data_IF_811565173101
#
_entry.id   IF_811565173101
#
_cell.length_a   1.000
_cell.length_b   1.000
_cell.length_c   1.000
_cell.angle_alpha   90.00
_cell.angle_beta   90.00
_cell.angle_gamma   90.00
#
_symmetry.space_group_name_H-M   'P 1'
#
loop_
_entity.id
_entity.type
_entity.pdbx_description
1 polymer ?
#
# COMPACT_ATOMS: atom_id res chain seq x y z
N UNK A 1 -4.00 -6.25 7.96
CA UNK A 1 -3.08 -4.55 8.55
C UNK A 1 -4.02 -3.96 9.51
N UNK A 2 -3.67 -2.77 10.20
CA UNK A 2 -4.68 -2.17 11.12
C UNK A 2 -4.82 -1.49 9.95
N UNK A 3 -6.03 -0.57 9.80
CA UNK A 3 -6.86 -0.24 8.63
C UNK A 3 -5.98 1.76 8.47
N UNK A 4 -5.90 1.96 10.46
CA UNK A 4 -5.40 3.56 10.94
C UNK A 4 -4.09 3.75 10.12
N UNK A 5 -2.93 2.85 10.18
CA UNK A 5 -1.67 2.87 9.59
C UNK A 5 -1.78 2.97 7.77
N UNK A 6 -2.70 2.25 7.35
CA UNK A 6 -3.06 2.41 6.07
C UNK A 6 -3.43 3.99 5.85
N UNK A 7 -4.52 4.26 6.15
CA UNK A 7 -4.96 5.88 6.20
C UNK A 7 -4.00 6.61 6.56
N UNK A 8 -3.36 6.81 7.50
CA UNK A 8 -2.13 7.73 7.89
C UNK A 8 -0.93 7.49 6.68
N UNK A 9 -0.55 6.50 6.04
CA UNK A 9 0.07 6.34 4.95
C UNK A 9 0.04 6.93 3.64
N UNK A 10 -1.29 6.65 3.29
CA UNK A 10 -2.37 6.92 2.31
C UNK A 10 -2.37 9.00 2.31
N UNK A 11 -2.46 9.30 3.52
CA UNK A 11 -2.53 10.85 4.09
C UNK A 11 -1.16 11.58 3.73
N UNK A 12 -0.20 10.89 4.22
CA UNK A 12 1.78 10.91 3.96
C UNK A 12 1.85 11.18 2.64
N UNK A 13 1.50 10.46 1.75
CA UNK A 13 2.15 10.14 0.39
C UNK A 13 0.85 11.47 -0.55
N UNK A 14 -0.20 11.07 -0.40
CA UNK A 14 -0.76 12.11 -1.03
C UNK A 14 -0.67 13.58 -0.49
N UNK A 15 -0.08 14.38 0.79
CA UNK A 15 0.27 15.52 0.87
C UNK A 15 2.16 15.41 0.46
N UNK A 16 2.21 14.47 0.41
CA UNK A 16 3.83 14.53 -0.50
C UNK A 16 3.67 15.01 -2.04
N UNK A 17 2.34 14.17 -2.70
CA UNK A 17 1.82 14.94 -3.65
C UNK A 17 1.52 16.21 -3.78
N UNK A 18 0.64 16.56 -3.03
CA UNK A 18 0.27 18.08 -3.74
C UNK A 18 1.61 18.71 -2.81
N UNK A 19 2.21 18.79 -2.22
CA UNK A 19 3.63 19.58 -1.70
C UNK A 19 4.27 19.96 -3.14
N UNK A 20 5.27 18.48 -3.71
CA UNK A 20 5.87 18.60 -4.64
C UNK A 20 5.49 18.77 -6.07
N UNK A 21 3.82 18.42 -6.72
CA UNK A 21 3.57 18.80 -7.54
C UNK A 21 3.32 20.06 -7.71
N UNK A 22 3.10 20.98 -6.72
CA UNK A 22 2.81 22.46 -6.28
C UNK A 22 4.21 23.38 -6.59
N UNK A 23 5.48 22.37 -5.95
CA UNK A 23 7.23 23.09 -6.24
C UNK A 23 7.24 23.19 -8.08
N UNK A 24 6.87 21.77 -8.28
CA UNK A 24 6.90 21.53 -9.81
C UNK A 24 6.52 22.54 -10.77
N UNK A 25 4.78 22.66 -10.86
CA UNK A 25 4.34 23.29 -11.64
C UNK A 25 4.75 25.38 -11.93
N UNK A 26 4.98 25.07 -10.16
CA UNK A 26 5.36 26.61 -9.71
C UNK A 26 6.81 26.96 -10.68
N UNK A 27 7.56 26.11 -10.92
CA UNK A 27 8.85 26.03 -11.63
C UNK A 27 9.39 25.98 -12.97
N UNK A 28 8.19 24.86 -13.63
CA UNK A 28 8.05 24.60 -15.20
C UNK A 28 6.68 25.22 -15.87
N UNK A 29 5.65 25.41 -14.76
CA UNK A 29 4.32 26.37 -15.64
C UNK A 29 3.92 27.81 -15.49
N UNK A 30 4.40 27.83 -14.17
CA UNK A 30 3.75 29.21 -13.68
C UNK A 30 4.72 30.31 -13.57
N UNK A 31 5.95 30.24 -13.14
CA UNK A 31 7.46 30.67 -13.52
C UNK A 31 7.57 31.49 -14.72
N UNK A 32 7.51 30.76 -15.80
CA UNK A 32 7.60 30.98 -17.29
C UNK A 32 6.48 31.81 -17.95
N UNK A 33 5.19 31.27 -17.06
CA UNK A 33 3.78 31.63 -18.26
C UNK A 33 4.00 33.45 -17.44
N UNK A 34 4.22 34.21 -16.79
CA UNK A 34 4.56 35.10 -15.27
C UNK A 34 5.98 36.02 -15.75
N UNK A 35 6.49 35.58 -16.97
CA UNK A 35 7.96 35.83 -17.45
C UNK A 35 7.21 37.04 -18.53
N UNK A 36 6.49 36.43 -19.31
CA UNK A 36 5.94 37.79 -20.52
C UNK A 36 5.02 38.15 -19.92
N UNK A 37 4.77 39.02 -18.42
CA UNK A 37 3.99 39.72 -17.93
C UNK A 37 4.72 41.01 -17.68
N UNK A 38 3.91 42.49 -17.04
CA UNK A 38 4.20 43.47 -16.95
C UNK A 38 4.84 43.40 -15.45
N UNK A 39 5.72 43.90 -14.45
CA UNK A 39 6.18 43.49 -13.09
C UNK A 39 4.72 44.11 -11.92
N UNK A 40 4.09 44.71 -12.48
CA UNK A 40 2.33 44.66 -11.68
C UNK A 40 1.40 44.13 -12.04
N UNK A 41 1.38 43.11 -12.89
CA UNK A 41 0.55 42.78 -12.95
C UNK A 41 0.95 40.89 -12.66
N UNK A 42 2.84 40.58 -12.98
CA UNK A 42 3.18 39.73 -12.20
C UNK A 42 2.76 39.63 -10.52
N UNK A 43 3.05 40.65 -9.86
CA UNK A 43 2.82 40.55 -8.60
C UNK A 43 2.12 40.64 -8.23
N UNK A 44 0.87 41.53 -8.79
CA UNK A 44 -0.42 40.88 -8.52
C UNK A 44 -1.16 39.98 -8.34
N UNK A 45 -0.60 38.79 -9.81
CA UNK A 45 -0.90 37.54 -9.66
C UNK A 45 -0.33 36.59 -8.72
N UNK A 46 1.18 36.77 -8.64
CA UNK A 46 1.70 36.16 -7.24
C UNK A 46 0.97 36.38 -6.28
N UNK A 47 0.47 37.41 -5.62
CA UNK A 47 -0.04 37.87 -4.49
C UNK A 47 -1.10 37.05 -4.44
N UNK A 48 -1.69 37.31 -5.25
CA UNK A 48 -2.91 36.03 -5.42
C UNK A 48 -2.92 34.87 -5.36
N UNK A 49 -2.26 34.26 -6.08
CA UNK A 49 -1.71 32.74 -5.89
C UNK A 49 -1.57 32.46 -4.32
N UNK A 50 -0.73 33.26 -4.38
CA UNK A 50 0.55 32.73 -2.66
C UNK A 50 -1.20 33.38 -1.82
N UNK A 51 -1.97 34.15 -1.69
CA UNK A 51 -3.01 33.63 -0.88
C UNK A 51 -3.51 32.19 -0.21
N UNK A 52 -4.31 32.33 -1.73
CA UNK A 52 -4.72 30.64 -2.11
C UNK A 52 -3.87 29.18 -1.57
N UNK A 53 -2.68 29.81 -2.11
CA UNK A 53 -2.03 28.33 -1.81
C UNK A 53 -1.03 28.12 -0.78
N UNK A 54 -1.10 29.31 0.15
CA UNK A 54 -0.63 29.35 1.49
C UNK A 54 -1.05 28.23 2.34
N UNK A 55 -2.68 28.10 2.53
CA UNK A 55 -3.26 26.79 3.33
C UNK A 55 -3.01 25.61 2.88
N UNK A 56 -2.67 25.27 1.84
CA UNK A 56 -2.32 24.55 1.36
C UNK A 56 -1.17 23.87 1.37
N UNK A 57 -0.06 24.79 1.63
CA UNK A 57 1.35 24.57 1.86
C UNK A 57 1.31 23.81 3.37
N UNK A 58 0.98 25.38 4.34
CA UNK A 58 0.59 25.03 5.72
C UNK A 58 0.28 23.40 5.91
N UNK A 59 -1.15 23.11 5.14
CA UNK A 59 -1.59 21.78 5.51
C UNK A 59 -1.18 20.51 5.27
N UNK A 60 -0.04 20.43 4.12
CA UNK A 60 0.52 19.82 3.29
C UNK A 60 1.82 19.41 4.45
N UNK A 61 2.66 20.73 4.75
CA UNK A 61 3.79 20.74 5.72
C UNK A 61 3.34 19.92 7.08
N UNK A 62 2.54 20.65 7.76
CA UNK A 62 2.18 19.91 9.09
C UNK A 62 1.54 18.71 8.94
N UNK A 63 0.48 18.20 8.01
CA UNK A 63 0.25 16.55 7.92
C UNK A 63 1.66 15.86 7.58
N UNK A 64 2.33 16.19 6.56
CA UNK A 64 3.53 15.59 6.48
C UNK A 64 4.41 15.26 8.07
N UNK A 65 4.43 16.42 8.69
CA UNK A 65 5.24 16.38 9.65
C UNK A 65 4.29 15.24 10.81
N UNK A 66 3.01 15.79 11.25
CA UNK A 66 2.38 15.31 11.77
C UNK A 66 2.19 13.26 11.74
N UNK A 67 2.20 13.22 10.83
CA UNK A 67 1.84 11.56 9.93
C UNK A 67 3.60 10.47 10.21
N UNK A 68 4.50 11.84 9.72
CA UNK A 68 6.01 11.40 9.96
C UNK A 68 6.35 10.92 10.99
N UNK A 69 6.39 12.05 12.21
CA UNK A 69 6.28 11.29 13.70
C UNK A 69 5.48 10.75 14.06
N UNK A 70 4.18 10.37 13.72
CA UNK A 70 3.28 9.17 14.16
C UNK A 70 3.85 7.92 13.96
N UNK A 71 4.08 7.96 12.37
CA UNK A 71 4.89 6.44 11.67
C UNK A 71 5.91 6.45 12.51
N UNK A 72 6.96 7.26 12.66
CA UNK A 72 7.93 7.13 13.26
C UNK A 72 8.17 6.56 14.78
N UNK A 73 7.26 7.27 15.80
CA UNK A 73 6.97 6.46 16.98
C UNK A 73 6.39 5.49 17.29
N UNK A 74 5.06 4.88 16.47
CA UNK A 74 4.26 3.46 15.93
C UNK A 74 5.62 2.51 15.44
N UNK A 75 6.40 2.86 14.53
CA UNK A 75 7.27 2.01 14.60
C UNK A 75 8.59 2.04 15.76
N UNK A 76 9.25 2.57 15.92
CA UNK A 76 9.88 2.34 17.39
C UNK A 76 9.53 1.86 18.32
N UNK A 77 7.76 1.67 18.88
CA UNK A 77 7.28 1.49 19.50
C UNK A 77 7.01 -0.30 19.15
N UNK A 78 7.03 -0.38 18.19
CA UNK A 78 6.84 -1.84 17.83
C UNK A 78 8.89 -2.93 17.45
N UNK A 79 9.49 -1.82 17.17
CA UNK A 79 11.01 -2.48 17.51
C UNK A 79 11.53 -2.73 18.83
N UNK A 80 10.74 -2.03 19.90
CA UNK A 80 11.52 -2.11 21.10
C UNK A 80 10.49 -3.08 21.94
N UNK A 81 9.44 -4.08 21.41
CA UNK A 81 8.15 -4.33 21.77
C UNK A 81 8.39 -6.03 21.12
N UNK A 82 9.03 -6.33 20.05
CA UNK A 82 9.23 -7.06 19.39
C UNK A 82 10.96 -7.04 19.82
N UNK A 83 11.38 -7.81 20.22
CA UNK A 83 13.24 -7.77 19.97
C UNK A 83 13.62 -8.59 18.93
N UNK A 84 13.49 -7.43 17.60
CA UNK A 84 14.29 -7.95 16.31
C UNK A 84 15.80 -7.47 16.61
N UNK A 85 16.43 -8.57 16.80
CA UNK A 85 18.04 -8.97 17.14
C UNK A 85 18.85 -7.95 18.06
N UNK A 86 18.12 -8.11 18.86
CA UNK A 86 19.15 -7.26 19.67
C UNK A 86 19.14 -5.33 19.31
N UNK A 87 18.84 -5.00 18.18
CA UNK A 87 18.77 -3.85 17.71
C UNK A 87 20.06 -3.76 16.72
N UNK A 88 21.22 -4.66 16.32
CA UNK A 88 21.89 -5.14 15.62
C UNK A 88 21.17 -5.03 14.23
N UNK A 89 20.45 -5.71 13.67
CA UNK A 89 19.86 -5.28 12.27
C UNK A 89 19.91 -4.13 11.62
N UNK A 90 19.51 -2.81 13.06
CA UNK A 90 19.68 -1.71 12.70
C UNK A 90 21.28 -0.71 12.52
N UNK A 91 21.92 -1.54 13.28
CA UNK A 91 23.08 -0.91 13.30
C UNK A 91 23.89 -1.19 12.04
N UNK A 92 23.86 -2.55 11.12
CA UNK A 92 24.46 -3.11 10.46
C UNK A 92 23.72 -2.30 8.98
N UNK A 93 22.62 -2.35 8.93
CA UNK A 93 21.79 -1.48 7.95
C UNK A 93 21.78 0.04 7.82
N UNK A 94 22.51 0.67 9.15
CA UNK A 94 22.70 2.13 9.50
C UNK A 94 21.47 3.24 8.99
N UNK A 95 20.23 2.08 9.31
CA UNK A 95 18.77 2.87 8.69
C UNK A 95 18.88 3.63 9.95
N UNK A 96 18.87 4.09 11.35
CA UNK A 96 18.78 5.63 12.02
C UNK A 96 19.77 6.44 11.51
N UNK A 97 20.50 6.45 10.85
CA UNK A 97 20.95 7.66 10.01
C UNK A 97 20.54 7.72 8.74
N UNK A 98 20.50 7.21 7.89
CA UNK A 98 19.13 7.49 6.91
C UNK A 98 17.92 8.20 7.24
N UNK A 99 17.75 7.58 8.14
CA UNK A 99 16.07 8.22 8.27
C UNK A 99 16.82 9.40 8.93
N UNK A 100 17.60 9.95 9.23
CA UNK A 100 18.08 11.29 10.07
C UNK A 100 18.01 12.25 9.07
N UNK A 101 18.84 11.80 7.91
CA UNK A 101 19.25 12.60 6.48
C UNK A 101 18.23 12.70 6.04
N UNK A 102 16.94 11.93 5.74
CA UNK A 102 15.94 12.23 5.29
C UNK A 102 15.24 12.90 5.99
N UNK A 103 14.75 12.92 7.27
CA UNK A 103 14.13 13.67 7.88
C UNK A 103 14.82 15.33 7.93
N UNK A 104 16.10 15.25 7.87
CA UNK A 104 16.59 16.91 8.08
C UNK A 104 16.53 17.21 6.56
N UNK A 105 16.65 16.77 5.60
CA UNK A 105 16.49 16.81 4.39
C UNK A 105 15.03 17.06 4.63
N UNK A 106 13.96 16.68 4.33
CA UNK A 106 13.00 17.17 4.50
C UNK A 106 12.56 18.82 5.33
N UNK A 107 12.79 18.94 6.63
CA UNK A 107 13.11 20.00 7.41
C UNK A 107 13.26 21.14 6.27
N UNK A 108 14.52 21.36 6.15
CA UNK A 108 15.36 22.15 4.82
C UNK A 108 14.54 22.57 3.80
N UNK A 109 13.99 21.02 3.13
CA UNK A 109 12.80 21.20 1.71
C UNK A 109 11.38 22.23 2.28
N UNK A 110 10.90 21.73 3.41
CA UNK A 110 10.07 22.63 4.36
C UNK A 110 9.98 24.23 5.11
N UNK A 111 11.18 24.11 5.17
CA UNK A 111 11.67 25.48 5.44
C UNK A 111 11.96 26.29 4.24
N UNK A 112 12.29 25.97 2.80
CA UNK A 112 12.24 26.22 1.77
C UNK A 112 11.21 26.85 0.84
N UNK A 113 10.44 26.14 0.68
CA UNK A 113 8.90 25.82 0.57
C UNK A 113 8.42 27.39 1.37
N UNK A 114 7.96 27.32 2.71
CA UNK A 114 8.08 28.03 3.14
C UNK A 114 8.52 30.04 3.35
N UNK A 115 9.32 29.81 2.90
CA UNK A 115 9.83 30.93 2.51
C UNK A 115 10.38 31.65 0.75
N UNK A 116 9.36 30.26 0.13
CA UNK A 116 8.88 30.96 -1.50
C UNK A 116 8.02 31.50 -0.93
N UNK A 117 6.79 30.77 -0.17
CA UNK A 117 5.45 31.24 -0.09
C UNK A 117 5.65 32.14 0.90
N UNK A 118 6.35 32.62 2.13
CA UNK A 118 6.40 33.75 2.81
C UNK A 118 6.17 35.46 2.35
N UNK A 119 6.36 36.15 3.50
CA UNK A 119 6.53 37.20 2.93
C UNK A 119 7.49 37.96 3.96
N UNK A 120 7.82 37.16 4.95
CA UNK A 120 9.19 37.87 6.17
C UNK A 120 10.71 38.17 5.50
N UNK A 121 10.57 39.65 5.93
CA UNK A 121 11.84 40.40 5.42
C UNK A 121 13.34 38.95 5.22
N UNK A 122 13.47 38.75 6.73
CA UNK A 122 14.66 37.07 6.11
C UNK A 122 14.72 36.22 5.55
N UNK A 123 13.75 35.97 4.78
CA UNK A 123 13.88 34.88 3.79
C UNK A 123 13.69 35.36 2.23
N UNK A 124 13.57 36.92 1.93
CA UNK A 124 13.47 37.81 0.85
C UNK A 124 14.43 37.14 -0.18
N UNK A 125 15.77 36.83 -0.12
CA UNK A 125 16.63 36.25 -0.64
C UNK A 125 16.22 34.93 -1.21
N UNK A 126 15.25 34.24 -0.90
CA UNK A 126 14.64 33.02 -1.48
C UNK A 126 13.90 33.22 -2.90
N UNK A 127 13.11 34.75 -2.63
CA UNK A 127 12.09 35.12 -3.39
C UNK A 127 13.18 36.49 -4.36
N UNK A 128 13.79 36.62 -4.35
CA UNK A 128 14.93 37.64 -5.05
C UNK A 128 15.15 36.21 -6.30
N UNK A 129 15.62 35.13 -6.12
CA UNK A 129 16.29 34.00 -7.01
C UNK A 129 15.51 33.21 -7.25
N UNK A 130 13.92 32.96 -7.15
CA UNK A 130 12.53 32.41 -7.13
C UNK A 130 13.00 30.99 -8.24
N UNK A 131 13.48 30.90 -8.96
CA UNK A 131 13.82 29.81 -9.95
C UNK A 131 14.68 28.90 -9.74
N UNK A 132 16.04 29.59 -8.81
CA UNK A 132 17.12 28.91 -8.46
C UNK A 132 16.31 27.79 -7.31
N UNK A 133 16.08 28.67 -5.96
CA UNK A 133 15.47 28.65 -4.61
C UNK A 133 13.71 27.79 -5.10
N UNK A 134 13.11 27.16 -6.19
CA UNK A 134 12.38 26.37 -6.25
C UNK A 134 13.14 25.27 -6.62
N UNK A 135 13.63 25.00 -7.81
CA UNK A 135 14.94 24.08 -8.22
C UNK A 135 15.46 22.93 -7.35
N UNK A 136 16.34 24.29 -6.10
CA UNK A 136 16.65 23.60 -5.04
C UNK A 136 16.00 22.24 -4.25
N UNK A 137 14.78 23.31 -4.22
CA UNK A 137 13.53 22.44 -3.40
C UNK A 137 12.94 21.76 -3.73
N UNK A 138 12.94 21.72 -4.63
CA UNK A 138 12.18 20.44 -5.63
C UNK A 138 13.22 18.86 -5.71
N UNK A 139 14.99 19.41 -5.88
CA UNK A 139 15.77 18.56 -5.98
C UNK A 139 15.97 17.75 -4.08
N UNK A 140 15.64 18.41 -3.01
CA UNK A 140 15.36 18.46 -2.08
C UNK A 140 14.31 17.17 -1.66
N UNK A 141 13.37 17.83 -2.15
CA UNK A 141 11.86 16.87 -1.86
C UNK A 141 11.99 15.09 -2.82
N UNK A 142 12.40 15.39 -3.89
CA UNK A 142 13.13 14.41 -4.77
C UNK A 142 13.72 13.81 -3.84
N UNK A 143 15.01 14.33 -3.39
CA UNK A 143 15.91 13.35 -3.17
C UNK A 143 15.08 12.17 -1.43
N UNK A 144 14.78 12.75 -0.70
CA UNK A 144 13.28 12.68 0.02
C UNK A 144 12.69 11.49 -0.23
N UNK A 145 12.29 11.04 -1.28
CA UNK A 145 11.38 10.73 -2.01
C UNK A 145 12.06 9.83 -2.28
N UNK A 146 13.22 9.65 -3.27
CA UNK A 146 14.14 8.15 -3.43
C UNK A 146 14.78 7.86 -2.38
N UNK A 147 15.26 8.61 -1.58
CA UNK A 147 15.69 7.93 -0.22
C UNK A 147 14.89 7.14 0.86
N UNK A 148 13.66 7.90 0.64
CA UNK A 148 12.06 7.05 1.00
C UNK A 148 11.96 5.53 0.36
N UNK A 149 11.93 5.49 -0.95
CA UNK A 149 12.19 4.66 -1.94
C UNK A 149 13.44 3.53 -1.72
N UNK A 150 14.44 3.73 -1.25
CA UNK A 150 15.69 2.82 -0.85
C UNK A 150 15.31 2.51 0.11
N UNK A 151 14.89 3.36 1.62
CA UNK A 151 14.77 2.61 2.96
C UNK A 151 13.59 1.88 2.57
N UNK A 152 12.68 1.65 2.00
CA UNK A 152 11.80 0.46 2.32
C UNK A 152 12.41 -1.09 1.70
N UNK A 153 13.16 -0.67 0.35
CA UNK A 153 14.05 -2.01 -0.37
C UNK A 153 14.96 -2.56 1.54
N UNK A 154 15.58 -1.67 1.66
CA UNK A 154 16.08 -2.35 3.13
C UNK A 154 15.08 -2.97 4.56
N UNK A 155 14.05 -2.29 4.37
CA UNK A 155 13.43 -2.94 5.93
C UNK A 155 12.28 -4.21 5.26
N UNK A 156 12.32 -4.40 4.01
CA UNK A 156 11.94 -5.87 3.09
C UNK A 156 12.79 -6.12 3.13
N UNK A 157 12.87 -7.49 3.58
CA UNK A 157 14.83 -8.50 3.67
C UNK A 157 14.16 -8.93 2.44
N UNK A 158 15.20 -10.01 2.18
CA UNK A 158 14.71 -11.10 0.73
C UNK A 158 13.31 -11.45 0.65
N UNK A 159 13.02 -11.76 -0.11
CA UNK A 159 11.28 -12.01 0.03
C UNK A 159 11.37 -13.77 0.12
N UNK A 160 11.39 -14.25 1.66
CA UNK A 160 11.48 -15.70 2.19
C UNK A 160 10.13 -15.44 1.85
N UNK A 161 10.03 -16.37 1.01
CA UNK A 161 8.51 -17.71 0.75
C UNK A 161 8.52 -18.25 1.63
N UNK A 162 8.09 -18.11 2.88
CA UNK A 162 7.99 -19.04 3.66
C UNK A 162 7.92 -20.11 4.05
N UNK A 163 9.04 -20.85 4.04
CA UNK A 163 8.86 -22.40 3.94
C UNK A 163 8.58 -23.25 4.85
N UNK A 164 6.50 -23.13 4.48
CA UNK A 164 5.66 -23.52 5.58
C UNK A 164 4.17 -22.63 5.42
N UNK A 165 4.07 -20.99 4.89
CA UNK A 165 3.28 -20.68 4.25
C UNK A 165 2.45 -20.92 3.07
N UNK A 166 1.60 -21.41 2.68
CA UNK A 166 0.95 -22.21 2.03
C UNK A 166 0.70 -21.57 0.57
N UNK A 167 1.70 -20.82 -0.07
CA UNK A 167 1.17 -20.87 -1.27
C UNK A 167 0.03 -22.08 -2.06
N UNK A 168 -0.83 -22.18 -2.58
CA UNK A 168 -1.81 -23.29 -3.38
C UNK A 168 -0.66 -24.15 -4.10
N UNK A 169 -0.79 -25.05 -3.47
CA UNK A 169 0.28 -26.54 -4.47
C UNK A 169 -1.02 -26.68 -5.34
N UNK A 170 -1.01 -26.60 -6.22
CA UNK A 170 -1.95 -27.29 -7.46
C UNK A 170 -1.39 -28.55 -7.40
N UNK A 171 -2.28 -29.44 -6.68
CA UNK A 171 -2.10 -31.00 -6.27
C UNK A 171 -2.04 -31.56 -7.71
N UNK A 172 -0.86 -31.83 -8.34
CA UNK A 172 -0.89 -32.66 -9.98
C UNK A 172 -1.19 -33.91 -9.42
N UNK A 173 -1.27 -34.37 -8.91
CA UNK A 173 -1.94 -35.79 -8.15
C UNK A 173 -3.73 -35.55 -8.59
N UNK A 174 -4.48 -34.82 -8.06
CA UNK A 174 -5.73 -34.21 -8.69
C UNK A 174 -5.93 -34.27 -10.02
N UNK A 175 -5.08 -33.93 -10.59
CA UNK A 175 -5.42 -33.62 -12.20
C UNK A 175 -4.87 -35.49 -13.07
N UNK A 176 -4.30 -36.03 -12.14
CA UNK A 176 -4.10 -37.75 -12.34
C UNK A 176 -5.46 -38.82 -12.40
N UNK A 177 -5.60 -38.10 -11.53
CA UNK A 177 -6.66 -39.03 -10.52
C UNK A 177 -7.71 -38.69 -10.97
N UNK A 178 -8.43 -37.64 -11.28
CA UNK A 178 -9.65 -37.18 -11.87
C UNK A 178 -9.35 -37.76 -13.56
N UNK A 179 -8.49 -37.39 -14.35
CA UNK A 179 -8.28 -38.49 -15.72
C UNK A 179 -7.72 -39.89 -15.25
N UNK A 180 -7.66 -40.65 -14.50
CA UNK A 180 -8.01 -41.99 -14.38
C UNK A 180 -9.53 -42.58 -14.58
N UNK A 181 -10.20 -41.84 -13.21
CA UNK A 181 -11.38 -42.31 -12.88
C UNK A 181 -12.16 -41.53 -14.72
N UNK A 182 -12.23 -40.70 -15.43
CA UNK A 182 -12.86 -40.58 -16.44
C UNK A 182 -12.08 -41.29 -17.89
N UNK A 183 -10.91 -42.08 -17.34
CA UNK A 183 -10.32 -42.66 -18.83
C UNK A 183 -11.24 -44.52 -18.21
N UNK A 184 -11.69 -44.32 -16.89
CA UNK A 184 -12.13 -46.09 -16.42
C UNK A 184 -13.26 -46.14 -16.72
N UNK A 185 -14.60 -45.14 -16.93
CA UNK A 185 -15.99 -44.56 -16.92
C UNK A 185 -15.73 -45.26 -18.43
N UNK A 186 -14.99 -44.60 -19.52
CA UNK A 186 -14.79 -44.90 -21.07
C UNK A 186 -14.78 -46.05 -21.38
N UNK A 187 -14.15 -46.86 -21.10
CA UNK A 187 -13.95 -48.59 -21.65
C UNK A 187 -15.23 -49.55 -20.69
N UNK A 188 -16.29 -49.16 -19.64
CA UNK A 188 -16.79 -49.62 -18.69
C UNK A 188 -18.39 -50.19 -19.82
N UNK A 189 -18.53 -48.81 -20.35
CA UNK A 189 -19.69 -48.84 -20.84
C UNK A 189 -20.57 -49.57 -22.06
N UNK A 190 -19.30 -50.36 -23.08
CA UNK A 190 -19.76 -50.86 -24.26
C UNK A 190 -20.12 -52.48 -24.42
N UNK A 191 -20.04 -52.97 -22.97
CA UNK A 191 -20.81 -54.52 -23.21
C UNK A 191 -21.60 -55.15 -21.85
N UNK A 192 -22.77 -54.14 -21.70
CA UNK A 192 -23.57 -54.64 -21.02
C UNK A 192 -24.76 -54.24 -21.17
N UNK A 193 -25.58 -54.56 -22.66
CA UNK A 193 -26.52 -54.34 -23.48
C UNK A 193 -26.56 -55.31 -24.47
N UNK A 194 -26.38 -56.63 -23.90
CA UNK A 194 -26.55 -57.86 -24.85
C UNK A 194 -27.12 -59.56 -23.78
N UNK A 195 -28.42 -60.18 -24.09
CA UNK A 195 -29.13 -61.51 -23.28
C UNK A 195 -29.33 -60.50 -21.69
N UNK A 196 -30.90 -61.14 -21.73
CA UNK A 196 -31.48 -62.13 -22.43
C UNK A 196 -32.28 -62.95 -21.71
N UNK A 197 -33.53 -62.55 -21.02
CA UNK A 197 -34.35 -63.40 -20.60
C UNK A 197 -34.59 -64.00 -19.69
N UNK A 198 -35.82 -64.40 -18.12
CA UNK A 198 -36.30 -65.32 -17.78
C UNK A 198 -35.73 -66.67 -16.99
N UNK A 199 -37.22 -66.89 -16.10
CA UNK A 199 -37.64 -67.72 -14.95
C UNK A 199 -36.84 -67.34 -13.61
N UNK A 200 -37.54 -67.51 -12.56
CA UNK A 200 -38.79 -67.77 -11.89
C UNK A 200 -38.76 -68.92 -10.68
N UNK A 201 -39.44 -68.66 -9.44
CA UNK A 201 -39.28 -69.15 -8.64
C UNK A 201 -38.51 -70.12 -7.55
N UNK A 202 -38.60 -70.36 -6.06
CA UNK A 202 -39.79 -70.79 -5.70
C UNK A 202 -39.54 -70.20 -3.93
N UNK A 203 -40.87 -70.39 -3.15
CA UNK A 203 -41.66 -70.36 -1.74
C UNK A 203 -40.32 -70.73 -0.93
N UNK A 204 -40.64 -69.95 0.62
CA UNK A 204 -41.24 -70.73 1.69
C UNK A 204 -41.42 -69.53 2.50
N UNK A 205 -42.59 -70.03 3.37
CA UNK A 205 -43.11 -69.21 4.99
C UNK A 205 -44.14 -70.60 5.59
N UNK A 206 -44.23 -70.52 6.73
CA UNK A 206 -45.69 -70.22 7.28
C UNK A 206 -44.64 -69.52 9.01
N UNK A 207 -45.72 -68.34 9.25
CA UNK A 207 -47.00 -68.82 9.91
C UNK A 207 -46.79 -69.03 11.87
N UNK A 208 -47.13 -68.95 12.93
CA UNK A 208 -48.66 -67.65 13.38
C UNK A 208 -48.24 -67.39 14.34
N UNK A 209 -49.61 -66.43 15.05
CA UNK A 209 -50.85 -65.56 14.73
C UNK A 209 -51.45 -64.80 15.92
N UNK A 210 -52.36 -63.66 15.53
CA UNK A 210 -53.14 -62.99 16.74
C UNK A 210 -52.92 -61.67 17.39
N UNK A 211 -53.75 -60.92 17.38
CA UNK A 211 -54.74 -60.75 17.39
C UNK A 211 -55.56 -59.99 18.33
N UNK A 212 -57.21 -59.40 17.77
CA UNK A 212 -58.20 -58.26 18.70
C UNK A 212 -57.54 -56.86 18.90
N UNK A 213 -58.47 -56.06 18.64
CA UNK A 213 -59.65 -55.29 19.22
C UNK A 213 -59.51 -55.15 20.33
N UNK A 214 -60.44 -53.71 21.01
CA UNK A 214 -61.32 -52.76 20.65
C UNK A 214 -61.50 -51.83 21.71
N UNK A 215 -61.95 -50.76 21.20
CA UNK A 215 -62.35 -49.73 22.46
C UNK A 215 -63.18 -50.25 23.93
N UNK A 216 -62.83 -49.14 24.70
CA UNK A 216 -63.85 -48.10 25.36
C UNK A 216 -63.62 -48.01 26.76
N UNK A 217 -63.16 -46.47 27.22
CA UNK A 217 -63.94 -45.88 27.88
C UNK A 217 -63.31 -44.11 27.70
#
# INVERSE_FOLDING_TARGET
MDPTLLLLRWAHVLAAIVAMGGLVFARFALLPALSELDASTRDRVHERIRRHWLPWVIGAITLLLASGLANFLLFNARVKGEEWAGGQWMRETNYHALFGAKFLMALVAFYLASALVGRGAGTQWVRNDRAKWLSVTIGLTLGVVLLSGWMRQLHTGPNMIAAGDGGVEIDVMSSRELRRDEGEKADGQERQEADGRAAAEDRQAPATAGGGEEAAR
#
